data_IF_730778773791
#
_entry.id   IF_730778773791
#
_cell.length_a   1.000
_cell.length_b   1.000
_cell.length_c   1.000
_cell.angle_alpha   90.00
_cell.angle_beta   90.00
_cell.angle_gamma   90.00
#
_symmetry.space_group_name_H-M   'P 1'
#
loop_
_entity.id
_entity.type
_entity.pdbx_description
1 polymer ?
#
# COMPACT_ATOMS: atom_id res chain seq x y z
N UNK A 1 31.62 59.02 -13.73
CA UNK A 1 30.94 57.51 -12.94
C UNK A 1 30.69 56.77 -14.03
N UNK A 2 30.89 55.65 -14.18
CA UNK A 2 30.64 54.46 -15.02
C UNK A 2 29.56 53.50 -14.34
N UNK A 3 28.83 53.30 -14.93
CA UNK A 3 27.39 52.55 -14.81
C UNK A 3 28.08 50.86 -14.88
N UNK A 4 27.83 50.32 -13.22
CA UNK A 4 27.79 48.80 -13.29
C UNK A 4 26.77 47.70 -14.18
N UNK A 5 27.84 47.33 -15.22
CA UNK A 5 26.22 46.07 -15.73
C UNK A 5 26.28 44.58 -14.68
N UNK A 6 24.88 44.53 -14.40
CA UNK A 6 24.71 43.67 -13.81
C UNK A 6 24.93 42.72 -14.43
N UNK A 7 25.74 41.73 -14.57
CA UNK A 7 25.66 40.39 -14.92
C UNK A 7 24.80 39.45 -14.09
N UNK A 8 23.83 38.83 -14.83
CA UNK A 8 22.91 37.39 -14.21
C UNK A 8 23.56 36.51 -14.25
N UNK A 9 24.14 35.92 -12.91
CA UNK A 9 24.60 34.95 -12.48
C UNK A 9 23.95 33.56 -12.78
N UNK A 10 24.49 33.01 -14.27
CA UNK A 10 23.81 31.35 -14.88
C UNK A 10 24.23 30.72 -13.38
N UNK A 11 23.20 30.00 -12.88
CA UNK A 11 22.88 29.36 -11.83
C UNK A 11 23.59 27.75 -13.34
N UNK A 12 24.69 27.28 -12.48
CA UNK A 12 25.31 25.97 -13.25
C UNK A 12 24.18 25.08 -13.09
N UNK A 13 24.02 24.15 -14.37
CA UNK A 13 22.81 23.20 -13.85
C UNK A 13 23.82 22.06 -12.88
N UNK A 14 22.41 22.24 -11.60
CA UNK A 14 22.68 21.03 -11.01
C UNK A 14 22.67 19.91 -11.18
N UNK A 15 24.22 18.73 -11.07
CA UNK A 15 24.41 17.79 -11.58
C UNK A 15 22.97 16.73 -10.79
N UNK A 16 22.62 16.57 -11.78
CA UNK A 16 21.07 15.42 -11.78
C UNK A 16 21.82 14.49 -10.77
N UNK A 17 21.55 14.02 -9.74
CA UNK A 17 22.05 12.47 -9.28
C UNK A 17 21.18 11.74 -9.91
N UNK A 18 22.06 10.49 -10.69
CA UNK A 18 21.51 10.07 -11.13
C UNK A 18 20.56 8.60 -10.06
N UNK A 19 19.50 9.18 -10.70
CA UNK A 19 18.22 8.51 -10.14
C UNK A 19 18.82 7.10 -10.23
N UNK A 20 17.83 6.15 -9.02
CA UNK A 20 18.28 5.06 -9.07
C UNK A 20 17.22 3.81 -10.12
N UNK A 21 17.49 3.20 -10.93
CA UNK A 21 17.45 2.65 -12.17
C UNK A 21 15.93 1.63 -11.09
N UNK A 22 15.08 1.27 -12.00
CA UNK A 22 14.17 0.05 -11.34
C UNK A 22 14.17 -0.85 -10.13
N UNK A 23 15.89 -1.63 -10.40
CA UNK A 23 15.79 -2.28 -9.29
C UNK A 23 16.50 -1.39 -8.02
N UNK A 24 17.03 0.30 -8.09
CA UNK A 24 17.29 0.41 -7.16
C UNK A 24 16.14 0.97 -6.34
N UNK A 25 15.03 1.14 -7.02
CA UNK A 25 13.85 1.64 -6.42
C UNK A 25 13.29 0.90 -5.76
N UNK A 26 12.94 -0.50 -6.29
CA UNK A 26 12.42 -1.96 -5.72
C UNK A 26 13.42 -2.40 -4.53
N UNK A 27 14.72 -2.70 -4.37
CA UNK A 27 15.68 -2.78 -3.32
C UNK A 27 15.49 -1.66 -2.10
N UNK A 28 15.01 -0.20 -2.67
CA UNK A 28 15.22 0.68 -1.58
C UNK A 28 13.77 0.66 -0.99
N UNK A 29 12.51 0.90 -1.30
CA UNK A 29 10.84 0.46 -0.73
C UNK A 29 10.99 -1.11 -0.07
N UNK A 30 11.71 -1.79 -0.33
CA UNK A 30 11.68 -3.36 0.25
C UNK A 30 12.90 -2.84 1.68
N UNK A 31 13.85 -2.68 1.05
CA UNK A 31 14.54 -2.10 2.87
C UNK A 31 13.70 -1.16 3.72
N UNK A 32 13.00 -0.13 3.23
CA UNK A 32 11.85 0.34 4.12
C UNK A 32 10.83 -0.07 4.43
N UNK A 33 10.10 -0.91 3.89
CA UNK A 33 8.83 -1.70 4.26
C UNK A 33 9.16 -2.70 5.24
N UNK A 34 10.89 -3.27 5.44
CA UNK A 34 11.32 -4.07 6.30
C UNK A 34 11.75 -3.04 8.13
N UNK A 35 12.22 -1.86 7.54
CA UNK A 35 12.68 -1.35 8.43
C UNK A 35 11.28 -0.68 9.14
N UNK A 36 10.22 -0.52 8.70
CA UNK A 36 9.09 -0.04 9.03
C UNK A 36 8.45 -1.33 9.61
N UNK A 37 8.45 -2.40 9.39
CA UNK A 37 7.80 -3.54 10.27
C UNK A 37 8.99 -3.69 11.58
N UNK A 38 9.76 -3.78 11.13
CA UNK A 38 10.84 -3.35 12.32
C UNK A 38 10.70 -2.82 13.65
N UNK A 39 10.38 -1.39 13.03
CA UNK A 39 9.79 -0.50 14.13
C UNK A 39 8.28 -0.66 14.64
N UNK A 40 7.36 -0.89 13.93
CA UNK A 40 5.84 -1.29 14.57
C UNK A 40 6.41 -1.98 15.42
N UNK A 41 7.19 -3.42 15.10
CA UNK A 41 7.17 -4.61 16.23
C UNK A 41 8.05 -4.27 16.91
N UNK A 42 8.62 -3.55 17.00
CA UNK A 42 10.01 -2.75 18.01
C UNK A 42 8.78 -2.01 19.35
N UNK A 43 8.05 -0.88 18.79
CA UNK A 43 7.15 -0.08 19.43
C UNK A 43 6.07 -1.32 20.27
N UNK A 44 4.88 -2.41 19.38
CA UNK A 44 4.69 -3.45 19.96
C UNK A 44 5.06 -4.36 21.30
N UNK A 45 6.39 -4.79 21.06
CA UNK A 45 6.86 -5.61 21.66
C UNK A 45 7.47 -4.59 23.02
N UNK A 46 8.11 -3.84 22.92
CA UNK A 46 8.18 -2.62 24.60
C UNK A 46 6.51 -2.71 24.62
N UNK A 47 5.61 -2.00 24.13
CA UNK A 47 4.58 -2.24 24.82
C UNK A 47 3.84 -3.21 25.56
N UNK A 48 4.18 -4.76 24.77
CA UNK A 48 4.18 -5.91 25.60
C UNK A 48 4.67 -6.04 26.90
N UNK A 49 6.04 -5.72 26.95
CA UNK A 49 7.13 -5.55 27.83
C UNK A 49 6.23 -4.89 29.26
N UNK A 50 5.78 -3.42 28.72
CA UNK A 50 5.69 -2.78 29.80
C UNK A 50 4.47 -3.14 30.35
N UNK A 51 3.92 -3.81 30.07
CA UNK A 51 2.58 -4.15 30.59
C UNK A 51 2.85 -5.87 31.84
N UNK A 52 3.66 -6.82 31.10
CA UNK A 52 3.50 -8.06 31.39
C UNK A 52 5.16 -8.53 31.83
N UNK A 53 5.87 -7.34 31.46
CA UNK A 53 7.74 -7.93 31.52
C UNK A 53 8.05 -8.95 30.11
N UNK A 54 9.04 -9.57 30.39
CA UNK A 54 8.81 -11.25 29.66
C UNK A 54 8.14 -11.74 28.62
N UNK A 55 6.99 -11.87 30.02
CA UNK A 55 6.10 -12.93 29.38
C UNK A 55 5.28 -12.13 28.37
N UNK A 56 5.34 -10.57 28.63
CA UNK A 56 4.14 -9.74 27.17
C UNK A 56 4.93 -9.95 25.85
N UNK A 57 5.98 -10.18 25.87
CA UNK A 57 7.07 -10.12 24.52
C UNK A 57 6.99 -12.15 24.29
N UNK A 58 6.47 -12.42 25.16
CA UNK A 58 6.50 -14.20 24.94
C UNK A 58 5.46 -14.05 23.83
N UNK A 59 4.01 -13.05 24.48
CA UNK A 59 2.62 -13.66 24.29
C UNK A 59 2.75 -12.64 22.92
N UNK A 60 3.17 -11.33 22.77
CA UNK A 60 3.27 -11.34 20.96
C UNK A 60 3.84 -11.60 20.51
N UNK A 61 4.63 -12.85 20.23
CA UNK A 61 5.27 -13.06 19.59
C UNK A 61 4.32 -14.24 19.23
N UNK A 62 3.57 -15.19 20.15
CA UNK A 62 2.96 -16.16 19.97
C UNK A 62 1.42 -15.27 19.31
N UNK A 63 0.81 -14.45 19.52
CA UNK A 63 0.38 -14.07 18.85
C UNK A 63 0.35 -13.60 17.08
N UNK A 64 1.49 -12.74 16.74
CA UNK A 64 2.14 -12.52 15.62
C UNK A 64 2.16 -14.28 15.13
N UNK A 65 2.76 -15.10 15.46
CA UNK A 65 2.85 -16.07 14.54
C UNK A 65 0.90 -16.81 14.59
N UNK A 66 0.54 -16.83 15.49
CA UNK A 66 -1.09 -17.28 15.60
C UNK A 66 -1.92 -16.72 14.60
N UNK A 67 -1.57 -15.05 14.29
CA UNK A 67 -2.04 -14.09 13.41
C UNK A 67 -1.75 -14.47 11.86
N UNK A 68 -0.67 -14.36 11.96
CA UNK A 68 0.37 -15.16 10.41
C UNK A 68 -0.84 -15.84 10.14
N UNK A 69 -0.33 -17.47 11.02
CA UNK A 69 -1.09 -18.50 10.51
C UNK A 69 -1.99 -18.25 10.08
N UNK A 70 -3.64 -17.83 10.50
CA UNK A 70 -4.61 -17.39 10.36
C UNK A 70 -5.07 -17.01 9.48
N UNK A 71 -4.27 -15.95 8.77
CA UNK A 71 -4.11 -14.99 7.58
C UNK A 71 -3.98 -16.36 6.29
N UNK A 72 -3.05 -17.39 6.63
CA UNK A 72 -2.75 -17.92 5.74
C UNK A 72 -3.87 -19.13 4.79
N UNK A 73 -4.55 -19.38 5.83
CA UNK A 73 -5.75 -20.35 5.85
C UNK A 73 -7.43 -19.63 5.48
N UNK A 74 -7.06 -18.33 5.86
CA UNK A 74 -8.72 -17.41 5.62
C UNK A 74 -9.21 -17.81 4.20
N UNK A 75 -9.95 -17.79 4.11
CA UNK A 75 -11.41 -17.38 2.69
C UNK A 75 -10.43 -16.12 2.32
N UNK A 76 -9.98 -16.13 1.33
CA UNK A 76 -9.48 -14.53 0.72
C UNK A 76 -10.71 -13.71 0.12
N UNK A 77 -11.91 -13.98 -0.22
CA UNK A 77 -13.35 -13.73 -0.59
C UNK A 77 -13.91 -12.80 0.29
N UNK A 78 -13.54 -13.52 1.69
CA UNK A 78 -14.40 -13.12 2.97
C UNK A 78 -14.57 -11.24 3.24
N UNK A 79 -13.47 -10.59 3.01
CA UNK A 79 -13.85 -9.24 3.19
C UNK A 79 -15.06 -8.63 2.20
N UNK A 80 -14.89 -9.37 0.91
CA UNK A 80 -15.58 -8.35 -0.19
C UNK A 80 -16.96 -9.31 -0.19
N UNK A 81 -17.22 -10.43 0.43
CA UNK A 81 -18.32 -10.89 1.01
C UNK A 81 -19.27 -10.22 1.80
N UNK A 82 -18.65 -9.80 2.75
CA UNK A 82 -19.11 -8.79 4.00
C UNK A 82 -19.35 -7.56 3.38
N UNK A 83 -18.72 -7.10 2.36
CA UNK A 83 -19.22 -5.88 1.83
C UNK A 83 -20.12 -5.94 0.43
N UNK A 84 -20.62 -7.08 0.60
CA UNK A 84 -22.19 -7.06 0.10
C UNK A 84 -21.54 -7.51 -2.06
N UNK A 85 -19.91 -8.26 -1.91
CA UNK A 85 -19.52 -8.03 -3.19
C UNK A 85 -19.95 -9.84 -3.92
N UNK A 86 -20.77 -9.07 -4.68
CA UNK A 86 -21.20 -10.99 -5.52
C UNK A 86 -20.29 -11.26 -6.68
N UNK A 87 -19.69 -12.21 -6.88
CA UNK A 87 -19.16 -13.36 -7.49
C UNK A 87 -19.35 -13.08 -8.84
N UNK A 88 -18.44 -12.71 -9.25
CA UNK A 88 -19.12 -12.77 -11.27
C UNK A 88 -18.48 -13.85 -11.58
N UNK A 89 -18.93 -14.02 -12.85
CA UNK A 89 -18.48 -15.52 -13.82
C UNK A 89 -18.35 -14.63 -14.76
N UNK A 90 -17.61 -15.72 -15.53
CA UNK A 90 -16.81 -15.30 -16.66
C UNK A 90 -17.37 -14.99 -17.64
N UNK A 91 -18.60 -15.73 -18.01
CA UNK A 91 -19.58 -14.99 -19.40
C UNK A 91 -20.57 -13.67 -19.09
N UNK A 92 -20.06 -12.95 -18.14
CA UNK A 92 -20.50 -11.76 -17.57
C UNK A 92 -19.99 -10.34 -17.78
N UNK A 93 -18.32 -11.23 -18.11
CA UNK A 93 -17.72 -10.02 -18.13
C UNK A 93 -15.96 -10.27 -18.89
N UNK A 94 -16.13 -10.49 -19.78
CA UNK A 94 -15.09 -11.69 -20.60
C UNK A 94 -14.00 -10.94 -20.86
N UNK A 95 -13.62 -9.79 -21.18
CA UNK A 95 -12.60 -8.94 -21.06
C UNK A 95 -11.69 -8.85 -19.92
N UNK A 96 -12.85 -8.76 -18.68
CA UNK A 96 -12.02 -8.28 -17.29
C UNK A 96 -11.42 -9.70 -17.28
N UNK A 97 -12.37 -10.54 -17.05
CA UNK A 97 -11.73 -12.07 -16.94
C UNK A 97 -10.12 -12.31 -17.99
N UNK A 98 -10.29 -11.98 -19.01
CA UNK A 98 -8.87 -12.15 -19.61
C UNK A 98 -7.95 -11.02 -19.60
N UNK A 99 -8.19 -9.30 -18.98
CA UNK A 99 -7.29 -9.08 -18.63
C UNK A 99 -6.55 -9.35 -17.39
N UNK A 100 -7.68 -9.73 -16.13
CA UNK A 100 -7.33 -10.60 -14.78
C UNK A 100 -6.32 -12.33 -15.02
N UNK A 101 -6.23 -12.96 -15.72
CA UNK A 101 -6.12 -13.94 -16.30
C UNK A 101 -4.32 -13.33 -16.90
N UNK A 102 -4.45 -12.27 -17.80
CA UNK A 102 -3.20 -12.36 -18.45
C UNK A 102 -2.13 -11.91 -17.45
N UNK A 103 -2.28 -10.42 -16.76
CA UNK A 103 -1.87 -9.85 -15.59
C UNK A 103 -1.28 -10.48 -14.47
N UNK A 104 -2.51 -11.72 -14.30
CA UNK A 104 -1.66 -13.14 -13.19
C UNK A 104 -0.47 -14.01 -13.51
N UNK A 105 -0.65 -14.11 -14.82
CA UNK A 105 0.49 -15.02 -15.72
C UNK A 105 2.08 -14.07 -15.42
N UNK A 106 1.55 -12.87 -15.82
CA UNK A 106 2.72 -12.18 -16.17
C UNK A 106 3.44 -11.99 -14.47
N UNK A 107 2.06 -11.79 -13.71
CA UNK A 107 3.01 -11.65 -12.05
C UNK A 107 3.53 -13.19 -11.98
N UNK A 108 3.23 -14.33 -12.16
CA UNK A 108 3.66 -15.63 -12.04
C UNK A 108 2.92 -15.94 -10.82
N UNK A 109 1.22 -14.89 -10.68
CA UNK A 109 0.61 -15.78 -9.73
C UNK A 109 0.57 -17.40 -9.81
N UNK A 110 0.34 -17.90 -8.49
CA UNK A 110 -0.23 -19.66 -8.42
C UNK A 110 -2.08 -19.90 -8.52
N UNK A 111 -2.22 -19.25 -8.62
CA UNK A 111 -3.60 -18.92 -9.06
C UNK A 111 -4.20 -17.67 -9.26
N UNK A 112 -5.15 -17.20 -10.17
CA UNK A 112 -5.44 -16.12 -10.37
C UNK A 112 -6.73 -15.89 -9.68
N UNK A 113 -7.03 -14.41 -9.40
CA UNK A 113 -7.52 -14.07 -8.26
C UNK A 113 -9.63 -13.85 -8.74
N UNK A 114 -10.12 -14.77 -8.01
CA UNK A 114 -11.77 -14.82 -7.75
C UNK A 114 -12.09 -13.11 -7.90
N UNK A 115 -12.91 -12.77 -8.73
CA UNK A 115 -13.62 -11.62 -9.31
C UNK A 115 -14.95 -11.26 -8.61
N UNK A 116 -14.90 -10.53 -8.04
CA UNK A 116 -16.21 -9.93 -7.69
C UNK A 116 -16.79 -8.38 -8.12
N UNK A 117 -18.07 -7.89 -7.92
CA UNK A 117 -18.49 -7.02 -8.44
C UNK A 117 -19.08 -6.45 -6.97
N UNK A 118 -18.76 -5.24 -6.55
CA UNK A 118 -19.11 -4.96 -5.50
C UNK A 118 -20.28 -4.12 -5.59
N UNK A 119 -21.26 -3.88 -4.55
CA UNK A 119 -22.37 -3.07 -4.62
C UNK A 119 -22.41 -1.49 -4.02
N UNK A 120 -21.16 -0.69 -3.78
CA UNK A 120 -20.82 0.20 -3.61
C UNK A 120 -20.99 1.36 -4.50
N UNK A 121 -21.50 2.90 -4.19
CA UNK A 121 -21.32 3.76 -5.37
C UNK A 121 -20.27 4.10 -5.76
N UNK A 122 -19.13 4.16 -5.04
CA UNK A 122 -18.10 4.44 -5.31
C UNK A 122 -17.41 3.67 -6.65
N UNK A 123 -16.03 4.73 -7.27
CA UNK A 123 -15.40 4.38 -8.22
C UNK A 123 -14.19 3.52 -7.51
N UNK A 124 -13.99 1.83 -7.25
CA UNK A 124 -13.25 1.51 -6.48
C UNK A 124 -12.97 0.09 -7.25
N UNK A 125 -11.38 -0.35 -6.73
CA UNK A 125 -11.09 -1.65 -7.40
C UNK A 125 -10.03 -2.46 -5.86
N UNK A 126 -10.32 -3.47 -5.75
CA UNK A 126 -9.43 -3.66 -4.49
C UNK A 126 -8.77 -5.18 -4.46
N UNK A 127 -8.05 -5.91 -4.05
CA UNK A 127 -7.77 -7.11 -3.84
C UNK A 127 -7.57 -7.33 -2.24
N UNK A 128 -8.06 -9.06 -2.00
CA UNK A 128 -7.77 -9.27 -0.71
C UNK A 128 -7.40 -11.05 -0.94
N UNK A 129 -7.17 -11.08 0.37
CA UNK A 129 -6.51 -12.74 0.28
C UNK A 129 -5.27 -13.00 0.17
N UNK A 130 -4.81 -14.46 0.23
CA UNK A 130 -3.43 -14.68 0.70
C UNK A 130 -2.76 -15.31 -1.01
N UNK A 131 -2.11 -15.20 -1.08
CA UNK A 131 -1.18 -15.68 -2.63
C UNK A 131 -2.14 -17.13 -3.17
N UNK A 132 -2.30 -17.70 -2.21
CA UNK A 132 -2.87 -19.19 -2.22
C UNK A 132 -4.54 -18.71 -3.23
N UNK A 133 -5.11 -17.44 -2.13
CA UNK A 133 -6.43 -17.78 -2.51
C UNK A 133 -6.76 -16.54 -2.59
N UNK A 134 -6.54 -15.80 -3.87
CA UNK A 134 -6.43 -14.19 -3.83
C UNK A 134 -7.97 -14.22 -4.50
N UNK A 135 -8.34 -13.03 -3.96
CA UNK A 135 -9.72 -12.29 -4.64
C UNK A 135 -9.53 -10.87 -5.30
N UNK A 136 -10.50 -10.25 -6.07
CA UNK A 136 -10.08 -9.31 -6.52
C UNK A 136 -12.04 -8.15 -6.39
N UNK A 137 -12.15 -7.36 -6.25
CA UNK A 137 -13.01 -6.54 -6.50
C UNK A 137 -13.32 -5.45 -7.29
N UNK A 138 -14.50 -5.20 -7.84
CA UNK A 138 -14.42 -3.87 -8.94
C UNK A 138 -15.97 -3.67 -8.49
N UNK A 139 -16.10 -2.04 -8.57
CA UNK A 139 -16.96 -2.00 -8.36
C UNK A 139 -17.67 -1.57 -9.88
N UNK A 140 -19.04 -1.60 -10.36
CA UNK A 140 -20.01 -1.37 -11.05
C UNK A 140 -19.31 0.17 -11.69
N UNK A 141 -19.60 1.29 -11.13
CA UNK A 141 -19.23 2.34 -11.33
C UNK A 141 -17.50 2.78 -11.99
N UNK A 142 -16.74 1.45 -11.57
CA UNK A 142 -15.03 1.75 -12.18
C UNK A 142 -14.88 0.92 -13.81
N UNK A 143 -15.98 0.17 -13.68
CA UNK A 143 -16.30 -0.43 -15.46
C UNK A 143 -16.33 0.35 -15.98
N UNK A 144 -18.02 1.44 -15.33
CA UNK A 144 -18.48 2.22 -16.19
C UNK A 144 -17.47 3.17 -16.72
N UNK A 145 -16.52 3.74 -15.95
CA UNK A 145 -15.68 5.41 -15.90
C UNK A 145 -14.11 5.10 -16.31
N UNK A 146 -13.53 4.08 -16.07
CA UNK A 146 -12.59 3.49 -16.42
C UNK A 146 -12.64 3.29 -18.22
N UNK A 147 -11.69 3.65 -19.09
CA UNK A 147 -11.29 2.85 -20.45
C UNK A 147 -10.22 1.23 -20.27
N UNK A 148 -10.37 0.86 -21.03
CA UNK A 148 -9.40 -0.04 -21.42
C UNK A 148 -8.48 -0.69 -20.69
N UNK A 149 -7.35 0.51 -21.35
CA UNK A 149 -6.06 0.64 -20.92
C UNK A 149 -6.25 0.87 -19.60
N UNK A 150 -6.91 1.83 -18.74
CA UNK A 150 -6.84 2.50 -17.47
C UNK A 150 -7.60 1.18 -16.63
N UNK A 151 -8.38 0.80 -17.02
CA UNK A 151 -8.58 -0.30 -16.04
C UNK A 151 -7.62 -1.48 -15.95
N UNK A 152 -7.10 -1.88 -17.46
CA UNK A 152 -5.62 -2.92 -17.42
C UNK A 152 -5.11 -2.40 -16.15
N UNK A 153 -4.42 -1.38 -16.22
CA UNK A 153 -3.42 -0.64 -15.42
C UNK A 153 -4.06 -0.58 -13.64
N UNK A 154 -5.24 -0.47 -13.74
CA UNK A 154 -5.85 -0.71 -12.07
C UNK A 154 -5.52 -1.91 -11.64
N UNK A 155 -5.83 -3.03 -12.35
CA UNK A 155 -6.34 -4.30 -12.22
C UNK A 155 -4.80 -4.69 -11.84
N UNK A 156 -3.89 -4.34 -12.65
CA UNK A 156 -2.40 -4.41 -12.86
C UNK A 156 -1.32 -3.64 -11.22
N UNK A 157 -1.87 -2.97 -11.31
CA UNK A 157 -1.68 -2.37 -9.80
C UNK A 157 -2.52 -3.38 -8.43
N UNK A 158 -3.83 -3.74 -8.40
CA UNK A 158 -4.32 -4.82 -7.63
C UNK A 158 -3.56 -6.00 -7.70
N UNK A 159 -3.16 -6.86 -8.54
CA UNK A 159 -2.33 -7.35 -8.87
C UNK A 159 -1.13 -7.60 -8.26
N UNK A 160 -0.69 -6.50 -8.11
CA UNK A 160 0.78 -6.34 -7.75
C UNK A 160 0.94 -6.27 -6.25
N UNK A 161 -0.52 -5.94 -5.80
CA UNK A 161 -0.61 -6.49 -4.38
C UNK A 161 -0.58 -7.59 -4.01
N UNK A 162 -1.43 -8.55 -4.63
CA UNK A 162 -0.73 -9.27 -4.61
C UNK A 162 -0.20 -10.19 -4.40
N UNK A 163 0.92 -9.77 -5.75
CA UNK A 163 2.16 -10.27 -5.97
C UNK A 163 3.21 -10.00 -4.73
N UNK A 164 2.53 -9.02 -4.16
CA UNK A 164 3.81 -8.62 -2.78
C UNK A 164 3.40 -9.46 -1.93
N UNK A 165 2.23 -9.55 -1.58
CA UNK A 165 2.00 -10.33 0.00
C UNK A 165 0.83 -9.54 0.68
N UNK A 166 0.63 -8.33 0.31
CA UNK A 166 0.76 -6.96 0.99
C UNK A 166 -0.35 -7.22 2.11
N UNK A 167 -1.78 -8.09 1.60
CA UNK A 167 -2.54 -8.81 2.58
C UNK A 167 -2.05 -9.32 3.43
N UNK A 168 -0.82 -10.23 3.73
CA UNK A 168 -0.01 -10.65 4.90
C UNK A 168 0.23 -9.85 5.52
N UNK A 169 1.30 -8.56 5.23
CA UNK A 169 2.27 -7.91 5.40
C UNK A 169 1.12 -6.91 6.28
N UNK A 170 0.09 -6.82 5.87
CA UNK A 170 -1.16 -5.46 6.79
C UNK A 170 -1.61 -6.38 7.72
N UNK A 171 -2.12 -7.65 7.50
CA UNK A 171 -2.33 -8.47 8.41
C UNK A 171 -1.84 -8.46 9.32
N UNK A 172 -0.73 -9.10 9.57
CA UNK A 172 0.45 -9.08 10.66
C UNK A 172 0.46 -7.54 11.50
N UNK A 173 0.85 -6.30 10.46
CA UNK A 173 0.54 -5.20 11.28
C UNK A 173 -1.12 -4.99 11.78
N UNK A 174 -1.65 -5.07 10.96
CA UNK A 174 -3.06 -5.21 12.34
C UNK A 174 -3.43 -6.17 13.65
N UNK A 175 -2.36 -7.18 13.60
CA UNK A 175 -1.96 -8.05 14.63
C UNK A 175 -1.02 -7.17 15.58
N UNK A 176 0.16 -6.54 15.34
CA UNK A 176 0.69 -5.41 16.36
C UNK A 176 0.01 -4.44 16.51
N UNK A 177 -0.78 -3.84 16.35
CA UNK A 177 -1.87 -2.66 16.59
C UNK A 177 -2.87 -2.95 17.29
N UNK A 178 -3.60 -4.62 17.16
CA UNK A 178 -4.61 -4.51 18.56
C UNK A 178 -3.86 -5.06 19.70
N UNK A 179 -2.21 -5.58 19.98
CA UNK A 179 -1.16 -5.83 21.19
C UNK A 179 -1.19 -4.33 21.77
N UNK A 180 -0.91 -3.54 20.95
CA UNK A 180 -0.47 -2.07 20.81
C UNK A 180 -1.63 -1.51 21.36
N UNK A 181 -3.04 -1.91 20.98
CA UNK A 181 -4.16 -0.89 21.65
C UNK A 181 -4.43 -1.31 23.02
N UNK A 182 -4.39 -2.76 23.41
CA UNK A 182 -4.92 -3.44 24.34
C UNK A 182 -4.03 -3.04 25.77
N UNK A 183 -2.25 -2.78 25.42
CA UNK A 183 -1.38 -2.31 26.19
C UNK A 183 -1.86 -0.83 26.24
N UNK A 184 -1.89 -0.02 25.83
CA UNK A 184 -2.75 1.14 25.82
C UNK A 184 -4.02 1.22 26.82
N UNK A 185 -4.60 0.38 26.81
CA UNK A 185 -6.33 0.39 27.37
C UNK A 185 -5.79 0.08 29.22
N UNK A 186 -4.51 -0.86 29.28
CA UNK A 186 -4.01 -0.83 30.75
C UNK A 186 -3.69 0.89 31.05
N UNK A 187 -2.75 0.72 30.30
CA UNK A 187 -2.12 2.39 30.30
C UNK A 187 -2.90 3.40 30.50
N UNK A 188 -3.96 3.55 30.07
CA UNK A 188 -5.42 3.73 30.66
C UNK A 188 -5.84 4.37 32.29
N UNK A 189 -6.62 2.71 32.32
CA UNK A 189 -6.56 1.95 33.73
C UNK A 189 -5.63 2.52 34.74
N UNK A 190 -4.15 2.28 34.22
CA UNK A 190 -2.73 2.34 35.08
C UNK A 190 -3.14 4.08 35.24
N UNK A 191 -3.75 5.22 34.87
CA UNK A 191 -3.71 6.64 34.84
C UNK A 191 -4.73 6.20 36.06
N UNK A 192 -5.83 6.01 35.73
CA UNK A 192 -6.99 6.44 37.07
C UNK A 192 -6.44 5.56 38.31
N UNK A 193 -5.64 4.04 38.56
CA UNK A 193 -4.85 3.82 39.61
C UNK A 193 -4.30 4.34 40.08
N UNK A 194 -3.21 5.63 39.23
CA UNK A 194 -2.24 6.25 39.78
C UNK A 194 -3.47 7.68 40.69
N UNK A 195 -4.14 8.08 39.70
CA UNK A 195 -5.34 8.97 40.35
C UNK A 195 -5.77 8.53 41.96
N UNK A 196 -6.11 7.46 42.18
CA UNK A 196 -6.73 6.88 43.33
C UNK A 196 -5.37 5.96 44.39
N UNK A 197 -4.63 6.19 43.88
CA UNK A 197 -3.12 5.42 44.68
C UNK A 197 -2.61 7.03 45.52
N UNK A 198 -2.86 8.59 44.78
CA UNK A 198 -2.29 9.64 44.83
C UNK A 198 -3.20 9.90 46.27
N UNK A 199 -4.83 9.79 45.66
CA UNK A 199 -5.18 10.46 47.23
C UNK A 199 -5.25 9.58 48.28
N UNK A 200 -5.07 7.93 48.23
CA UNK A 200 -4.63 7.03 49.33
C UNK A 200 -3.31 7.24 49.96
N UNK A 201 -2.18 7.84 48.90
CA UNK A 201 -0.85 8.28 49.84
C UNK A 201 0.06 6.84 49.18
N UNK A 202 -0.90 6.04 48.19
CA UNK A 202 0.17 4.90 47.89
C UNK A 202 1.10 5.26 46.67
N UNK A 203 1.94 3.75 46.56
CA UNK A 203 3.12 3.92 45.29
C UNK A 203 2.31 4.06 44.33
N UNK A 204 3.00 5.12 42.98
CA UNK A 204 2.29 5.03 41.79
C UNK A 204 2.84 4.41 40.69
N UNK A 205 2.83 4.03 40.06
CA UNK A 205 3.22 3.47 38.49
C UNK A 205 4.02 4.41 37.78
N UNK A 206 4.95 4.39 37.63
CA UNK A 206 6.33 5.08 36.90
C UNK A 206 5.26 5.78 36.39
N UNK A 207 5.79 7.21 35.92
CA UNK A 207 4.85 7.98 34.29
C UNK A 207 5.58 7.46 33.29
N UNK A 208 6.92 7.06 32.97
CA UNK A 208 7.42 6.94 31.98
C UNK A 208 6.78 5.35 31.21
N UNK A 209 5.85 5.01 32.18
CA UNK A 209 5.10 3.43 31.76
C UNK A 209 3.86 4.08 31.11
N UNK A 210 3.13 4.94 32.11
CA UNK A 210 1.97 4.78 31.14
C UNK A 210 2.22 5.95 30.36
N UNK A 211 2.55 6.51 29.94
CA UNK A 211 3.22 7.58 28.57
C UNK A 211 3.47 6.66 27.82
N UNK A 212 4.63 5.55 28.00
CA UNK A 212 4.77 5.08 26.96
C UNK A 212 3.69 3.98 26.05
N UNK A 213 2.65 3.72 26.88
CA UNK A 213 1.77 2.75 26.79
C UNK A 213 0.78 3.74 25.88
N UNK A 214 0.87 4.76 26.27
CA UNK A 214 -0.60 5.70 25.71
C UNK A 214 -0.20 6.50 24.63
N UNK A 215 1.10 6.35 24.05
CA UNK A 215 1.36 6.90 22.81
C UNK A 215 1.89 5.68 21.80
N UNK A 216 2.24 4.69 22.36
CA UNK A 216 2.50 3.59 21.35
C UNK A 216 1.25 3.59 20.14
N UNK A 217 -0.23 3.57 20.25
CA UNK A 217 -0.99 3.34 19.56
C UNK A 217 -1.01 3.85 18.31
N UNK A 218 -0.74 5.51 18.98
CA UNK A 218 -0.33 6.85 17.76
C UNK A 218 0.99 6.41 16.71
N UNK A 219 1.85 5.77 17.58
CA UNK A 219 3.41 6.04 16.63
C UNK A 219 3.13 4.73 15.82
N UNK A 220 2.43 3.37 16.50
CA UNK A 220 2.34 2.49 15.28
C UNK A 220 1.26 2.61 14.14
N UNK A 221 0.40 3.74 14.55
CA UNK A 221 -0.90 4.06 13.80
C UNK A 221 -0.06 4.85 12.27
N UNK A 222 0.90 5.73 12.86
CA UNK A 222 1.47 6.76 11.66
C UNK A 222 2.92 5.84 11.35
N UNK A 223 3.36 4.91 11.54
CA UNK A 223 4.20 4.13 10.96
C UNK A 223 3.71 3.06 10.22
N UNK A 224 2.30 2.58 10.10
CA UNK A 224 1.57 2.26 9.71
C UNK A 224 0.83 2.93 7.97
N UNK A 225 0.88 3.92 8.60
CA UNK A 225 0.39 5.07 7.20
C UNK A 225 1.72 5.38 6.51
N UNK A 226 2.61 5.08 7.06
CA UNK A 226 4.20 5.49 6.33
C UNK A 226 4.37 3.87 5.86
N UNK A 227 4.41 2.79 5.92
CA UNK A 227 4.67 1.83 5.37
C UNK A 227 3.63 1.70 4.23
N UNK A 228 2.05 1.79 4.40
CA UNK A 228 0.77 1.91 3.37
C UNK A 228 1.31 2.83 1.96
N UNK A 229 1.78 3.78 2.28
CA UNK A 229 2.11 4.54 1.18
C UNK A 229 3.72 4.06 0.30
N UNK A 230 4.61 3.08 0.98
CA UNK A 230 5.41 2.70 0.29
C UNK A 230 5.10 1.71 -0.36
N UNK A 231 4.07 0.67 0.49
CA UNK A 231 3.44 -0.15 -0.35
C UNK A 231 2.72 0.13 -2.02
N UNK A 232 1.96 1.36 -1.92
CA UNK A 232 1.58 2.02 -2.96
C UNK A 232 2.59 2.33 -4.02
N UNK A 233 3.59 2.57 -3.73
CA UNK A 233 5.07 2.94 -4.49
C UNK A 233 5.59 1.80 -5.24
N UNK A 234 5.65 0.78 -4.37
CA UNK A 234 6.17 -0.66 -5.18
C UNK A 234 4.82 -1.58 -6.03
N UNK A 235 3.43 -1.38 -5.80
CA UNK A 235 2.52 -1.88 -6.37
C UNK A 235 2.17 -0.74 -7.76
N UNK A 236 2.84 0.72 -7.80
CA UNK A 236 2.52 1.27 -8.92
C UNK A 236 4.40 1.03 -10.03
N UNK A 237 4.72 0.70 -9.38
CA UNK A 237 5.90 0.03 -10.23
C UNK A 237 5.78 -1.36 -10.79
N UNK A 238 4.83 -1.89 -9.87
CA UNK A 238 4.59 -3.49 -10.92
C UNK A 238 3.35 -3.47 -11.67
N UNK A 239 2.82 -2.29 -11.41
CA UNK A 239 1.54 -2.32 -12.03
C UNK A 239 2.58 -1.11 -13.55
N UNK A 240 2.79 -0.70 -13.45
CA UNK A 240 3.66 -0.48 -14.69
C UNK A 240 4.62 -1.24 -15.19
N UNK A 241 5.12 -2.29 -14.32
CA UNK A 241 6.10 -3.49 -15.43
C UNK A 241 4.74 -4.46 -15.89
N UNK A 242 3.55 -4.80 -15.45
CA UNK A 242 2.96 -5.87 -15.51
C UNK A 242 1.70 -5.30 -16.75
N UNK A 243 1.08 -4.42 -16.98
CA UNK A 243 0.50 -3.44 -17.88
C UNK A 243 1.38 -3.07 -18.92
N UNK A 244 2.62 -2.67 -18.66
CA UNK A 244 3.37 -1.98 -19.62
C UNK A 244 3.07 -0.88 -20.30
N UNK A 245 2.29 -0.11 -19.21
CA UNK A 245 1.17 1.05 -19.93
C UNK A 245 1.43 2.23 -18.38
N UNK A 246 2.52 2.83 -18.05
CA UNK A 246 3.06 3.54 -16.81
C UNK A 246 1.96 4.70 -17.11
N UNK A 247 1.55 5.17 -18.39
CA UNK A 247 1.46 6.37 -19.09
C UNK A 247 -0.44 6.23 -18.40
N UNK A 248 -1.01 4.98 -19.15
CA UNK A 248 -2.46 4.73 -18.45
C UNK A 248 -2.52 4.31 -16.99
N UNK A 249 -1.30 4.40 -15.82
CA UNK A 249 -1.72 4.13 -14.88
C UNK A 249 -2.03 5.50 -14.33
N UNK A 250 -1.40 6.53 -14.80
CA UNK A 250 -0.94 7.91 -14.50
C UNK A 250 -2.34 8.34 -14.96
N UNK A 251 -3.13 8.27 -15.72
CA UNK A 251 -4.04 8.93 -16.69
C UNK A 251 -5.34 8.39 -15.50
N UNK A 252 -5.31 6.66 -14.87
CA UNK A 252 -6.44 6.36 -14.12
C UNK A 252 -6.58 6.95 -12.81
N UNK A 253 -5.21 7.18 -12.45
CA UNK A 253 -4.97 7.81 -10.73
C UNK A 253 -5.62 9.25 -10.74
N UNK A 254 -5.10 10.14 -12.13
CA UNK A 254 -6.12 11.20 -12.13
C UNK A 254 -7.34 11.19 -11.95
N UNK A 255 -8.42 10.12 -12.95
CA UNK A 255 -9.46 9.79 -13.30
C UNK A 255 -10.46 9.91 -11.96
N UNK A 256 -9.76 8.89 -11.00
CA UNK A 256 -9.94 8.44 -9.79
C UNK A 256 -10.05 9.10 -8.86
N UNK A 257 -8.86 10.50 -8.86
CA UNK A 257 -9.16 11.38 -7.66
C UNK A 257 -10.01 12.48 -8.49
N UNK A 258 -10.27 12.99 -9.54
CA UNK A 258 -11.49 13.85 -9.88
C UNK A 258 -12.72 13.00 -9.66
N UNK A 259 -13.17 11.66 -9.70
CA UNK A 259 -14.63 10.72 -9.82
C UNK A 259 -14.45 10.66 -7.71
N UNK A 260 -13.62 10.60 -7.50
CA UNK A 260 -13.45 10.83 -5.75
C UNK A 260 -14.19 11.74 -5.05
N UNK A 261 -13.76 12.64 -5.58
CA UNK A 261 -13.76 14.49 -5.20
C UNK A 261 -15.38 14.81 -5.19
N UNK A 262 -16.29 14.28 -6.83
CA UNK A 262 -17.39 14.34 -7.08
C UNK A 262 -18.04 13.35 -5.76
N UNK A 263 -18.01 12.58 -5.41
CA UNK A 263 -18.78 11.92 -4.77
C UNK A 263 -18.38 11.94 -3.45
N UNK A 264 -17.54 12.20 -2.67
CA UNK A 264 -17.15 12.85 -1.39
C UNK A 264 -18.04 13.89 -0.98
N UNK A 265 -18.40 13.47 0.23
CA UNK A 265 -18.90 14.53 1.59
C UNK A 265 -18.09 15.62 1.48
N UNK A 266 -18.19 16.87 1.95
CA UNK A 266 -17.35 18.06 1.90
C UNK A 266 -16.81 18.33 2.96
N UNK A 267 -16.96 17.14 4.06
CA UNK A 267 -16.00 16.53 4.97
C UNK A 267 -14.84 16.23 5.37
N UNK A 268 -15.27 14.79 4.05
CA UNK A 268 -14.13 14.29 3.25
C UNK A 268 -13.24 14.85 2.43
N UNK A 269 -13.29 15.85 2.06
CA UNK A 269 -12.19 16.70 1.46
C UNK A 269 -11.19 17.66 2.23
N UNK A 270 -11.15 17.30 3.61
CA UNK A 270 -10.12 18.12 4.10
C UNK A 270 -8.68 17.58 3.66
N UNK A 271 -7.67 18.58 3.36
CA UNK A 271 -6.45 17.96 2.75
C UNK A 271 -5.89 17.92 4.51
N UNK A 272 -5.79 16.41 4.21
CA UNK A 272 -4.66 15.64 5.45
C UNK A 272 -3.57 16.11 5.11
N UNK A 273 -2.10 16.53 6.30
CA UNK A 273 -1.02 16.51 6.43
C UNK A 273 -0.38 15.54 5.34
N UNK A 274 0.81 15.36 5.08
CA UNK A 274 1.14 13.82 4.02
C UNK A 274 1.36 12.81 5.02
N UNK A 275 1.75 12.83 6.23
CA UNK A 275 1.72 12.05 6.83
C UNK A 275 0.55 11.23 8.12
N UNK A 276 -0.17 11.47 7.49
CA UNK A 276 -1.54 11.34 8.26
C UNK A 276 -2.57 10.48 7.01
N UNK A 277 -1.82 10.68 5.54
CA UNK A 277 -2.56 9.87 4.40
C UNK A 277 -1.87 8.45 4.57
N UNK A 278 -2.65 7.83 4.11
CA UNK A 278 -2.42 6.00 4.13
C UNK A 278 -2.20 6.09 2.16
N UNK A 279 -2.65 6.81 1.44
CA UNK A 279 -1.75 6.30 -0.21
C UNK A 279 -1.11 7.98 -0.38
N UNK A 280 0.27 7.56 -0.79
CA UNK A 280 0.74 9.15 -1.24
C UNK A 280 0.41 10.03 -2.00
N UNK A 281 0.42 11.34 -2.09
CA UNK A 281 -0.40 12.27 -2.83
C UNK A 281 -0.63 11.70 -4.78
N UNK A 282 -1.66 11.87 -5.07
CA UNK A 282 -1.60 11.46 -6.44
C UNK A 282 -0.74 12.13 -7.16
N UNK A 283 -0.45 13.09 -7.19
CA UNK A 283 1.08 14.15 -8.04
C UNK A 283 1.78 13.71 -8.33
N UNK A 284 2.45 12.94 -7.14
CA UNK A 284 3.46 12.22 -6.65
C UNK A 284 4.02 10.61 -7.40
N UNK A 285 2.77 9.88 -7.46
CA UNK A 285 2.70 8.90 -8.16
C UNK A 285 2.45 9.07 -9.46
N UNK A 286 1.70 10.10 -10.22
CA UNK A 286 1.73 9.84 -11.34
C UNK A 286 3.28 10.55 -11.55
N UNK A 287 4.36 11.98 -11.37
CA UNK A 287 5.46 11.77 -11.18
C UNK A 287 5.91 10.73 -11.39
N UNK A 288 6.39 9.92 -10.87
CA UNK A 288 7.01 8.52 -10.70
C UNK A 288 6.71 7.86 -11.97
N UNK A 289 5.50 7.77 -11.99
CA UNK A 289 4.87 6.99 -13.58
C UNK A 289 5.71 7.84 -15.10
N UNK A 290 5.49 8.84 -15.02
CA UNK A 290 5.71 9.67 -15.95
C UNK A 290 7.50 9.64 -16.16
N UNK A 291 8.30 9.54 -15.05
CA UNK A 291 9.63 9.46 -14.91
C UNK A 291 9.79 7.81 -15.83
N UNK A 292 8.93 6.68 -15.01
CA UNK A 292 9.12 5.68 -15.67
C UNK A 292 8.57 5.03 -17.16
N UNK A 293 7.64 5.88 -17.54
CA UNK A 293 6.92 5.76 -19.31
C UNK A 293 8.00 6.74 -20.34
N UNK A 294 8.80 7.31 -19.93
CA UNK A 294 10.12 8.18 -20.37
C UNK A 294 11.14 7.22 -20.48
N UNK A 295 11.81 6.68 -19.06
CA UNK A 295 12.84 5.57 -19.10
C UNK A 295 12.33 4.26 -20.00
N UNK A 296 11.37 3.50 -19.94
CA UNK A 296 10.64 3.15 -21.33
C UNK A 296 11.10 3.36 -22.83
N UNK A 297 10.52 4.33 -23.15
CA UNK A 297 10.78 5.34 -24.11
C UNK A 297 11.76 5.18 -24.74
N UNK A 298 13.28 5.70 -23.75
CA UNK A 298 14.27 5.73 -23.74
C UNK A 298 15.27 4.67 -24.51
N UNK A 299 14.76 3.31 -24.51
CA UNK A 299 15.67 2.07 -24.45
C UNK A 299 15.27 1.88 -25.96
N UNK A 300 16.99 1.95 -26.68
CA UNK A 300 16.81 1.86 -28.04
C UNK A 300 15.79 0.23 -27.96
N UNK A 301 14.52 0.26 -28.81
CA UNK A 301 13.90 -0.96 -29.78
C UNK A 301 14.32 -1.57 -30.62
N UNK A 302 14.95 -2.94 -29.56
CA UNK A 302 15.81 -3.81 -30.52
C UNK A 302 14.94 -4.22 -31.87
N UNK A 303 15.86 -3.48 -33.36
CA UNK A 303 15.28 -3.76 -34.22
C UNK A 303 15.32 -4.95 -34.58
N UNK A 304 14.34 -6.04 -34.21
CA UNK A 304 14.33 -7.50 -34.70
C UNK A 304 14.11 -6.93 -36.11
N UNK A 305 14.31 -6.75 -37.54
CA UNK A 305 14.58 -6.99 -38.85
C UNK A 305 15.47 -7.38 -39.13
N UNK A 306 15.45 -8.75 -39.19
CA UNK A 306 15.89 -9.58 -40.74
C UNK A 306 15.44 -11.18 -40.38
N UNK A 307 13.91 -10.43 -41.48
CA UNK A 307 13.16 -11.50 -42.45
C UNK A 307 14.76 -12.39 -43.31
N UNK A 308 14.82 -13.09 -42.76
CA UNK A 308 16.06 -14.21 -43.90
C UNK A 308 14.58 -14.53 -44.59
N UNK A 309 14.42 -14.29 -46.03
CA UNK A 309 13.72 -14.85 -46.83
C UNK A 309 14.67 -16.47 -47.46
N UNK A 310 13.32 -17.17 -46.91
CA UNK A 310 13.65 -19.04 -47.16
C UNK A 310 13.55 -19.03 -48.81
N UNK A 311 14.47 -19.34 -49.39
CA UNK A 311 14.81 -19.66 -50.77
C UNK A 311 14.67 -21.14 -50.71
N UNK A 312 14.20 -21.85 -51.65
CA UNK A 312 13.74 -23.13 -52.10
C UNK A 312 15.16 -23.72 -52.77
N UNK A 313 15.88 -24.61 -52.58
CA UNK A 313 16.61 -25.38 -53.28
C UNK A 313 16.57 -27.08 -52.39
#
# INVERSE_FOLDING_TARGET
MNPRTFHPLQRRPRARARQPGLLGRRLFYRAQTWGLLALIALVSGVSGYLVLGSWGAVALLLLVAGSFGALQVAPGDLVLKLQGGRELRYYEHPVLFREVWELSQRARLPHAPRVFLMSGPGVQAMSTGSLRRPALGVTRSLLWHMDERELRAILAHEISHIRHGDMATLGLVQALRRVTRLAALIGFLAVLANFMAALLGMQLVPAWIVWGLLIAPALVTLLTFALSRVREYEADLGAAELSGDPAALASALLRLEALSARFAPAWLRLELPPWLRTHPDTRERVRLLAELDRAQNTRPRSSSSSGLPWVWG
#
